data_IF_298655476590
#
_entry.id   IF_298655476590
#
_cell.length_a   1.000
_cell.length_b   1.000
_cell.length_c   1.000
_cell.angle_alpha   90.00
_cell.angle_beta   90.00
_cell.angle_gamma   90.00
#
_symmetry.space_group_name_H-M   'P 1'
#
loop_
_entity.id
_entity.type
_entity.pdbx_description
1 polymer ?
#
# COMPACT_ATOMS: atom_id res chain seq x y z
N UNK A 1 -10.16 -15.93 85.35
CA UNK A 1 -8.76 -16.52 85.97
C UNK A 1 -8.51 -14.98 85.54
N UNK A 2 -7.99 -13.98 86.33
CA UNK A 2 -7.25 -13.24 86.79
C UNK A 2 -6.65 -12.10 86.10
N UNK A 3 -7.11 -10.93 86.28
CA UNK A 3 -6.22 -9.58 86.42
C UNK A 3 -4.86 -9.50 86.53
N UNK A 4 -4.18 -9.00 85.92
CA UNK A 4 -3.64 -7.65 86.13
C UNK A 4 -3.42 -6.12 85.68
N UNK A 5 -4.25 -5.31 86.45
CA UNK A 5 -3.97 -3.93 86.23
C UNK A 5 -2.82 -3.19 86.78
N UNK A 6 -1.79 -2.76 85.91
CA UNK A 6 -1.25 -1.77 86.72
C UNK A 6 -1.08 -0.31 86.24
N UNK A 7 -1.90 0.92 87.19
CA UNK A 7 -1.79 2.15 87.27
C UNK A 7 -0.27 2.57 87.75
N UNK A 8 0.21 3.45 86.76
CA UNK A 8 1.44 4.51 87.86
C UNK A 8 1.16 6.08 87.00
N UNK A 9 0.35 6.68 88.03
CA UNK A 9 0.41 8.11 88.18
C UNK A 9 1.82 8.69 88.17
N UNK A 10 2.18 9.57 87.53
CA UNK A 10 2.80 10.67 87.82
C UNK A 10 2.72 12.26 87.39
N UNK A 11 2.96 13.50 88.40
CA UNK A 11 2.27 14.32 88.58
C UNK A 11 3.55 15.11 88.12
N UNK A 12 3.69 16.46 87.34
CA UNK A 12 3.90 17.51 87.36
C UNK A 12 5.49 17.81 86.89
N UNK A 13 5.48 19.17 85.58
CA UNK A 13 5.66 20.24 86.42
C UNK A 13 5.62 21.41 84.94
N UNK A 14 4.55 22.38 84.96
CA UNK A 14 4.88 23.58 84.28
C UNK A 14 6.35 23.92 83.97
N UNK A 15 7.03 24.19 83.07
CA UNK A 15 7.51 25.61 82.60
C UNK A 15 7.56 26.06 81.42
N UNK A 16 6.62 27.39 81.69
CA UNK A 16 6.78 28.20 80.76
C UNK A 16 8.16 29.21 80.00
N UNK A 17 8.49 28.47 79.01
CA UNK A 17 9.31 29.67 78.33
C UNK A 17 9.00 29.62 76.62
N UNK A 18 8.86 30.90 76.64
CA UNK A 18 8.75 31.14 75.49
C UNK A 18 9.79 31.13 74.45
N UNK A 19 9.37 30.97 73.56
CA UNK A 19 10.50 30.74 72.05
C UNK A 19 9.80 31.02 70.90
N UNK A 20 10.19 31.94 70.07
CA UNK A 20 9.69 32.75 69.13
C UNK A 20 9.43 31.80 67.82
N UNK A 21 7.97 31.72 67.73
CA UNK A 21 7.66 30.90 65.84
C UNK A 21 8.30 31.43 65.18
N UNK A 22 9.41 31.44 64.35
CA UNK A 22 10.17 31.88 63.12
C UNK A 22 8.99 30.60 62.29
N UNK A 23 8.10 31.26 61.70
CA UNK A 23 7.28 30.72 60.55
C UNK A 23 7.72 30.87 59.39
N UNK A 24 8.91 30.00 59.26
CA UNK A 24 9.60 29.85 57.49
C UNK A 24 8.50 28.89 56.81
N UNK A 25 7.65 30.03 55.89
CA UNK A 25 6.55 29.70 55.34
C UNK A 25 7.66 29.40 53.63
N UNK A 26 7.72 27.75 53.85
CA UNK A 26 8.20 26.88 52.50
C UNK A 26 7.24 27.68 51.71
N UNK A 27 6.78 28.50 51.04
CA UNK A 27 6.21 28.05 49.40
C UNK A 27 6.64 27.21 48.71
N UNK A 28 6.28 25.90 48.78
CA UNK A 28 6.63 24.95 47.27
C UNK A 28 6.09 25.66 46.34
N UNK A 29 6.75 26.24 45.31
CA UNK A 29 6.50 25.83 43.92
C UNK A 29 6.52 24.85 43.66
N UNK A 30 5.17 24.35 43.73
CA UNK A 30 4.99 23.28 42.69
C UNK A 30 5.01 23.16 41.10
N UNK A 31 6.11 23.60 40.65
CA UNK A 31 5.61 23.35 39.16
C UNK A 31 5.81 22.33 38.73
N UNK A 32 4.27 21.94 38.42
CA UNK A 32 3.46 21.26 37.14
C UNK A 32 4.18 21.37 36.18
N UNK A 33 5.32 19.94 36.03
CA UNK A 33 6.05 19.83 34.79
C UNK A 33 4.61 19.11 33.88
N UNK A 34 3.99 20.22 33.31
CA UNK A 34 3.52 19.94 31.71
C UNK A 34 4.24 18.70 31.19
N UNK A 35 4.45 17.31 31.55
CA UNK A 35 4.61 16.90 30.54
C UNK A 35 3.65 17.03 28.75
N UNK A 36 4.48 17.63 28.04
CA UNK A 36 3.64 18.09 26.46
C UNK A 36 3.79 16.28 26.61
N UNK A 37 2.41 15.69 26.11
CA UNK A 37 2.65 14.56 25.75
C UNK A 37 2.95 14.43 24.03
N UNK A 38 3.84 13.98 23.76
CA UNK A 38 3.98 13.64 22.06
C UNK A 38 3.01 13.77 21.28
N UNK A 39 2.56 14.82 20.58
CA UNK A 39 1.43 14.63 19.82
C UNK A 39 1.67 13.56 18.43
N UNK A 40 0.88 12.42 18.37
CA UNK A 40 1.22 11.33 18.01
C UNK A 40 1.44 11.85 16.32
N UNK A 41 2.62 12.04 15.64
CA UNK A 41 2.61 12.66 14.17
C UNK A 41 2.00 11.72 13.42
N UNK A 42 1.04 12.66 12.64
CA UNK A 42 0.21 11.83 11.73
C UNK A 42 1.70 11.38 10.71
N UNK A 43 1.84 9.93 10.66
CA UNK A 43 2.55 9.65 9.22
C UNK A 43 1.90 10.20 8.45
N UNK A 44 2.64 11.27 7.45
CA UNK A 44 2.20 11.45 5.86
C UNK A 44 2.06 9.90 5.21
N UNK A 45 0.90 10.93 4.73
CA UNK A 45 0.71 9.35 4.00
C UNK A 45 1.95 9.00 2.77
N UNK A 46 2.48 8.10 2.63
CA UNK A 46 3.29 7.41 1.51
C UNK A 46 3.02 8.13 0.01
N UNK A 47 3.74 8.44 -0.37
CA UNK A 47 3.51 9.07 -1.98
C UNK A 47 3.46 8.29 -3.22
N UNK A 48 2.85 8.82 -4.55
CA UNK A 48 2.67 8.01 -5.06
C UNK A 48 3.84 6.99 -5.77
N UNK A 49 3.90 5.91 -6.08
CA UNK A 49 4.49 5.33 -6.55
C UNK A 49 4.98 5.79 -8.08
N UNK A 50 6.25 6.06 -8.44
CA UNK A 50 6.67 6.09 -9.78
C UNK A 50 7.13 5.17 -10.66
N UNK A 51 7.11 5.08 -11.90
CA UNK A 51 7.24 3.94 -12.80
C UNK A 51 8.85 3.39 -12.53
N UNK A 52 9.80 4.58 -12.78
CA UNK A 52 10.78 4.03 -12.25
C UNK A 52 11.59 3.71 -10.72
N UNK A 53 10.20 3.22 -10.03
CA UNK A 53 10.84 2.89 -8.33
C UNK A 53 9.55 1.12 -8.90
N UNK A 54 9.37 0.66 -10.25
CA UNK A 54 7.92 -0.47 -10.18
C UNK A 54 8.98 -1.42 -10.83
N UNK A 55 9.23 -2.39 -10.26
CA UNK A 55 8.95 -3.74 -11.49
C UNK A 55 7.89 -4.30 -11.90
N UNK A 56 7.70 -4.11 -13.49
CA UNK A 56 6.15 -4.18 -13.50
C UNK A 56 6.30 -5.67 -14.48
N UNK A 57 5.57 -6.90 -14.04
CA UNK A 57 5.89 -8.00 -14.83
C UNK A 57 4.46 -8.67 -15.13
N UNK A 58 4.24 -9.86 -15.90
CA UNK A 58 2.97 -10.52 -15.78
C UNK A 58 3.68 -11.82 -15.71
N UNK A 59 2.31 -12.26 -14.96
CA UNK A 59 2.29 -13.81 -14.77
C UNK A 59 1.91 -14.59 -15.42
N UNK A 60 2.29 -15.41 -16.52
CA UNK A 60 1.36 -16.01 -17.67
C UNK A 60 0.92 -17.48 -17.30
N UNK A 61 0.84 -17.63 -16.03
CA UNK A 61 -0.31 -18.35 -16.00
C UNK A 61 -1.64 -18.19 -15.99
N UNK A 62 -1.86 -17.82 -16.48
CA UNK A 62 -3.62 -17.26 -17.33
C UNK A 62 -4.47 -18.19 -17.33
N UNK A 63 -5.59 -17.46 -16.93
CA UNK A 63 -7.13 -18.61 -17.18
C UNK A 63 -7.72 -18.21 -18.53
N UNK A 64 -8.35 -19.33 -19.31
CA UNK A 64 -9.23 -18.80 -20.42
C UNK A 64 -10.60 -18.96 -19.86
N UNK A 65 -11.31 -18.17 -20.18
CA UNK A 65 -12.49 -18.09 -19.98
C UNK A 65 -13.52 -17.50 -21.59
N UNK A 66 -14.72 -18.00 -21.83
CA UNK A 66 -15.59 -17.93 -22.61
C UNK A 66 -14.78 -16.70 -23.83
N UNK A 67 -13.68 -17.16 -24.70
CA UNK A 67 -13.20 -16.26 -25.46
C UNK A 67 -11.74 -15.27 -25.15
N UNK A 68 -11.74 -15.48 -23.66
CA UNK A 68 -11.05 -14.10 -23.59
C UNK A 68 -9.71 -15.02 -22.22
N UNK A 69 -8.55 -14.74 -22.28
CA UNK A 69 -7.47 -14.68 -21.40
C UNK A 69 -7.17 -13.81 -20.21
N UNK A 70 -7.12 -14.29 -19.08
CA UNK A 70 -6.48 -13.64 -17.59
C UNK A 70 -5.41 -13.67 -17.35
N UNK A 71 -5.02 -12.36 -16.94
CA UNK A 71 -3.65 -12.53 -16.62
C UNK A 71 -3.40 -11.44 -15.30
N UNK A 72 -2.53 -11.73 -14.89
CA UNK A 72 -2.21 -11.11 -13.34
C UNK A 72 -0.84 -10.30 -14.06
N UNK A 73 -1.34 -8.85 -13.88
CA UNK A 73 -0.25 -8.01 -14.41
C UNK A 73 -0.02 -7.49 -12.72
N UNK A 74 1.55 -7.31 -12.70
CA UNK A 74 1.78 -7.08 -10.96
C UNK A 74 2.77 -6.13 -11.48
N UNK A 75 2.48 -5.31 -10.03
CA UNK A 75 3.44 -3.74 -10.04
C UNK A 75 4.07 -4.03 -8.37
N UNK A 76 5.40 -4.09 -8.56
CA UNK A 76 6.38 -4.57 -7.48
C UNK A 76 7.47 -3.25 -7.28
N UNK A 77 6.81 -3.02 -5.86
CA UNK A 77 8.14 -1.97 -5.51
C UNK A 77 9.08 -2.33 -5.11
N UNK A 78 10.08 -1.72 -6.29
CA UNK A 78 11.77 -2.03 -5.94
C UNK A 78 12.63 -1.00 -5.26
N UNK A 79 11.85 0.26 -4.94
CA UNK A 79 12.76 1.02 -4.06
C UNK A 79 12.57 1.05 -2.36
N UNK A 80 13.82 1.77 -1.55
CA UNK A 80 13.94 1.98 -0.41
C UNK A 80 12.92 2.25 0.15
N UNK A 81 11.94 2.82 -0.27
CA UNK A 81 10.70 3.64 0.59
C UNK A 81 9.03 2.83 -0.01
N UNK A 82 8.54 2.99 1.03
CA UNK A 82 7.20 2.51 0.85
C UNK A 82 6.62 3.94 -0.12
N UNK A 83 5.42 3.47 -0.84
CA UNK A 83 4.72 3.68 -2.34
C UNK A 83 3.19 3.38 -2.47
N UNK A 84 2.48 4.18 -3.06
CA UNK A 84 0.99 3.86 -3.06
C UNK A 84 0.55 4.28 -4.51
N UNK A 85 -0.06 3.45 -5.03
CA UNK A 85 -1.03 3.29 -6.38
C UNK A 85 -2.56 3.38 -5.50
N UNK A 86 -3.48 4.19 -7.36
CA UNK A 86 -4.38 4.04 -7.07
C UNK A 86 -4.98 4.33 -8.13
N UNK A 87 -6.43 3.52 -8.30
CA UNK A 87 -6.85 3.43 -9.89
C UNK A 87 -6.29 2.34 -10.91
N UNK A 88 -6.60 2.71 -12.15
CA UNK A 88 -6.45 1.71 -13.44
C UNK A 88 -4.81 2.11 -13.82
N UNK A 89 -4.32 0.93 -14.00
CA UNK A 89 -3.32 1.29 -15.15
C UNK A 89 -3.68 2.10 -16.74
N UNK A 90 -3.09 2.27 -17.20
CA UNK A 90 -3.08 2.31 -19.03
C UNK A 90 -2.25 1.18 -19.23
N UNK A 91 -3.30 0.07 -20.17
CA UNK A 91 -2.36 -0.80 -20.85
C UNK A 91 -2.42 -0.71 -22.11
N UNK A 92 -1.86 -0.84 -23.28
CA UNK A 92 -2.05 -1.13 -24.91
C UNK A 92 -0.80 -2.12 -25.19
N UNK A 93 -1.25 -2.65 -26.20
CA UNK A 93 -0.41 -4.07 -27.30
C UNK A 93 0.58 -2.79 -27.89
N UNK A 94 1.89 -3.42 -28.10
CA UNK A 94 3.04 -2.96 -29.05
C UNK A 94 3.59 -3.66 -29.69
N UNK A 95 3.89 -3.37 -30.98
CA UNK A 95 5.13 -3.77 -31.79
C UNK A 95 6.29 -3.94 -30.90
N UNK A 96 7.12 -4.83 -31.66
CA UNK A 96 8.65 -4.45 -31.27
C UNK A 96 9.02 -3.11 -31.21
N UNK A 97 9.01 -2.53 -32.47
CA UNK A 97 8.84 -1.03 -32.35
C UNK A 97 8.29 0.02 -31.47
N UNK A 98 7.74 -0.75 -30.66
CA UNK A 98 7.38 0.03 -29.48
C UNK A 98 5.71 1.01 -29.99
N UNK A 99 5.04 0.27 -31.36
CA UNK A 99 4.20 1.12 -32.06
C UNK A 99 3.19 0.71 -31.36
N UNK A 100 2.02 1.18 -30.84
CA UNK A 100 0.68 0.74 -30.17
C UNK A 100 -0.12 -0.01 -30.77
N UNK A 101 -0.86 -0.97 -30.80
CA UNK A 101 -1.99 -1.67 -31.76
C UNK A 101 -3.35 -1.45 -31.05
N UNK A 102 -3.86 -1.13 -32.04
CA UNK A 102 -5.72 -0.87 -31.61
C UNK A 102 -6.13 -0.33 -30.50
N UNK A 103 -6.59 -0.26 -29.52
CA UNK A 103 -7.24 0.86 -28.56
C UNK A 103 -6.04 0.18 -27.31
N UNK A 104 -6.23 1.34 -26.95
CA UNK A 104 -5.98 0.99 -25.47
C UNK A 104 -7.43 0.15 -24.63
N UNK A 105 -6.88 -0.52 -23.15
CA UNK A 105 -7.09 -1.23 -22.61
C UNK A 105 -8.68 -0.53 -22.04
N UNK A 106 -9.84 -0.80 -22.17
CA UNK A 106 -11.07 -0.65 -21.43
C UNK A 106 -10.80 -0.42 -19.95
N UNK A 107 -11.30 0.07 -19.27
CA UNK A 107 -11.05 0.29 -17.82
C UNK A 107 -12.88 -0.75 -17.14
N UNK A 108 -12.20 -2.18 -16.58
CA UNK A 108 -13.54 -2.75 -16.52
C UNK A 108 -13.51 -2.44 -14.18
N UNK A 109 -15.09 -1.54 -13.97
CA UNK A 109 -15.04 -1.01 -13.25
C UNK A 109 -15.88 -1.94 -12.45
N UNK A 110 -15.69 -3.32 -12.45
CA UNK A 110 -16.76 -4.33 -11.50
C UNK A 110 -16.48 -3.94 -9.81
N UNK A 111 -14.90 -3.76 -9.61
CA UNK A 111 -14.37 -3.38 -8.37
C UNK A 111 -14.17 -2.08 -8.01
N UNK A 112 -14.85 -1.00 -7.16
CA UNK A 112 -14.43 -0.04 -6.53
C UNK A 112 -13.07 0.05 -6.43
N UNK A 113 -12.32 1.29 -6.83
CA UNK A 113 -10.68 1.35 -6.63
C UNK A 113 -10.31 1.74 -5.31
N UNK A 114 -9.48 1.37 -5.02
CA UNK A 114 -8.75 1.24 -3.44
C UNK A 114 -7.56 1.91 -3.28
N UNK A 115 -7.19 2.44 -2.68
CA UNK A 115 -5.41 2.89 -2.26
C UNK A 115 -4.58 1.38 -1.76
N UNK A 116 -3.93 0.97 -2.54
CA UNK A 116 -2.87 0.55 -2.12
C UNK A 116 -1.53 0.38 -2.15
N UNK A 117 -1.27 0.54 -0.76
CA UNK A 117 0.13 1.04 -0.64
C UNK A 117 1.08 -0.20 -0.32
N UNK A 118 2.14 0.02 -0.85
CA UNK A 118 3.73 -0.95 -1.29
C UNK A 118 4.77 -0.40 -0.32
N UNK A 119 4.93 -1.85 0.65
CA UNK A 119 6.15 -1.70 1.23
C UNK A 119 7.78 -1.84 0.45
N UNK A 120 8.43 -1.53 0.94
CA UNK A 120 9.74 -1.30 0.41
C UNK A 120 10.20 -2.98 0.23
N UNK A 121 11.03 -3.09 -0.55
CA UNK A 121 11.36 -4.51 -0.94
C UNK A 121 12.41 -4.53 -0.38
N UNK A 122 13.17 -3.59 0.48
CA UNK A 122 14.61 -3.44 1.11
C UNK A 122 14.48 -3.84 2.52
N UNK A 123 12.92 -3.78 3.18
CA UNK A 123 12.54 -3.68 4.61
C UNK A 123 12.82 -5.51 4.80
N UNK A 124 14.06 -5.86 5.14
CA UNK A 124 14.04 -7.23 5.18
C UNK A 124 13.62 -7.75 6.37
N UNK A 125 12.29 -8.33 6.37
CA UNK A 125 11.25 -9.18 7.20
C UNK A 125 10.86 -10.28 6.22
N UNK A 126 11.64 -11.51 6.44
CA UNK A 126 11.41 -12.54 5.97
C UNK A 126 11.50 -12.71 3.76
N UNK A 127 11.53 -12.66 3.49
CA UNK A 127 12.04 -13.42 1.84
C UNK A 127 10.41 -13.85 1.40
N UNK A 128 9.83 -14.77 2.39
CA UNK A 128 8.80 -14.85 2.13
C UNK A 128 7.01 -14.48 2.22
N UNK A 129 7.27 -13.34 2.47
CA UNK A 129 5.95 -12.54 3.21
C UNK A 129 6.21 -10.83 2.91
N UNK A 130 7.28 -10.94 1.52
CA UNK A 130 7.83 -9.72 1.13
C UNK A 130 6.96 -9.43 -0.38
N UNK A 131 6.45 -10.39 -1.35
CA UNK A 131 5.84 -10.14 -2.50
C UNK A 131 4.38 -10.01 -2.29
N UNK A 132 3.74 -10.29 -1.04
CA UNK A 132 2.19 -9.87 -0.91
C UNK A 132 2.49 -8.65 -0.31
N UNK A 133 3.19 -7.69 0.07
CA UNK A 133 2.90 -6.33 0.72
C UNK A 133 3.77 -5.71 -0.30
N UNK A 134 5.05 -5.53 -1.07
CA UNK A 134 5.21 -4.65 -1.98
C UNK A 134 5.17 -4.97 -3.32
N UNK A 135 3.69 -5.51 -3.67
CA UNK A 135 3.74 -6.00 -4.94
C UNK A 135 1.91 -5.88 -5.27
N UNK A 136 1.65 -4.80 -6.44
CA UNK A 136 0.67 -5.21 -6.52
C UNK A 136 -0.20 -5.69 -7.53
N UNK A 137 -1.47 -6.32 -7.44
CA UNK A 137 -1.70 -6.77 -9.05
C UNK A 137 -3.01 -6.11 -10.09
N UNK A 138 -3.25 -6.42 -10.65
CA UNK A 138 -4.22 -5.90 -11.83
C UNK A 138 -4.32 -7.07 -12.61
N UNK A 139 -5.81 -7.47 -12.87
CA UNK A 139 -6.55 -8.14 -13.52
C UNK A 139 -6.37 -7.75 -15.12
N UNK A 140 -5.69 -8.77 -15.84
CA UNK A 140 -5.59 -8.00 -17.87
C UNK A 140 -6.36 -9.33 -18.19
N UNK A 141 -7.29 -8.66 -19.08
CA UNK A 141 -8.00 -9.74 -19.98
C UNK A 141 -7.83 -9.33 -20.89
N UNK A 142 -7.98 -10.23 -21.69
CA UNK A 142 -6.98 -10.27 -23.51
C UNK A 142 -8.38 -11.19 -23.92
N UNK A 143 -9.10 -10.42 -24.54
CA UNK A 143 -10.00 -10.94 -26.18
C UNK A 143 -9.44 -11.76 -27.01
N UNK A 144 -9.60 -12.99 -26.89
CA UNK A 144 -9.37 -13.56 -28.34
C UNK A 144 -9.50 -13.00 -29.58
N UNK A 145 -8.63 -12.49 -30.55
CA UNK A 145 -8.32 -11.30 -31.60
C UNK A 145 -9.96 -11.66 -32.44
N UNK A 146 -9.75 -13.25 -32.69
CA UNK A 146 -10.72 -13.89 -33.71
C UNK A 146 -12.18 -13.88 -33.56
N UNK A 147 -12.26 -13.14 -32.36
CA UNK A 147 -13.70 -13.22 -32.05
C UNK A 147 -14.72 -11.89 -32.84
N UNK A 148 -13.31 -11.18 -32.94
CA UNK A 148 -13.82 -10.02 -33.86
C UNK A 148 -13.60 -10.26 -35.56
N UNK A 149 -14.49 -9.52 -36.00
CA UNK A 149 -14.22 -9.83 -37.73
C UNK A 149 -13.05 -9.04 -38.12
N UNK A 150 -12.30 -9.99 -39.38
CA UNK A 150 -11.13 -9.75 -39.83
C UNK A 150 -10.98 -8.13 -40.20
N UNK A 151 -11.70 -7.81 -40.86
CA UNK A 151 -12.10 -6.35 -41.09
C UNK A 151 -12.06 -5.20 -40.25
N UNK A 152 -12.18 -5.81 -38.84
CA UNK A 152 -12.21 -4.45 -38.45
C UNK A 152 -11.13 -4.85 -36.60
N UNK A 153 -10.58 -5.97 -36.64
CA UNK A 153 -9.56 -6.02 -36.02
C UNK A 153 -8.37 -6.03 -36.75
N UNK A 154 -8.43 -7.02 -37.61
CA UNK A 154 -7.15 -7.35 -38.27
C UNK A 154 -6.11 -7.26 -37.47
N UNK A 155 -6.04 -9.19 -37.15
CA UNK A 155 -5.18 -9.54 -35.94
C UNK A 155 -3.89 -9.40 -36.51
N UNK A 156 -2.82 -9.33 -35.84
CA UNK A 156 -1.59 -9.06 -35.81
C UNK A 156 -0.82 -9.75 -34.52
N UNK A 157 0.44 -9.91 -34.55
CA UNK A 157 0.99 -10.12 -33.28
C UNK A 157 1.96 -9.22 -32.73
N UNK A 158 1.25 -8.53 -31.35
CA UNK A 158 2.17 -7.82 -30.79
C UNK A 158 3.76 -8.50 -29.84
N UNK A 159 4.21 -7.64 -29.90
CA UNK A 159 5.60 -7.88 -29.21
C UNK A 159 5.28 -7.90 -27.45
N UNK A 160 4.30 -6.92 -26.97
CA UNK A 160 4.58 -6.86 -25.95
C UNK A 160 3.05 -5.89 -25.41
N UNK A 161 3.41 -5.81 -24.03
CA UNK A 161 2.45 -4.60 -23.37
C UNK A 161 2.77 -3.19 -23.08
N UNK A 162 2.59 -2.19 -23.42
CA UNK A 162 3.21 -1.21 -23.00
C UNK A 162 2.47 -1.12 -22.00
N UNK A 163 2.94 -0.17 -20.49
CA UNK A 163 1.95 -0.26 -19.09
C UNK A 163 2.29 0.88 -18.58
N UNK A 164 1.56 1.92 -18.40
CA UNK A 164 1.66 2.71 -17.55
C UNK A 164 1.17 3.05 -16.24
N UNK A 165 1.97 2.81 -15.06
CA UNK A 165 1.53 2.67 -13.91
C UNK A 165 0.36 3.64 -13.32
N UNK A 166 -0.80 3.02 -12.78
CA UNK A 166 -1.96 4.28 -12.09
C UNK A 166 -1.35 5.37 -11.86
N UNK A 167 -2.03 6.72 -12.61
CA UNK A 167 -1.43 7.83 -12.30
C UNK A 167 0.00 8.73 -12.88
N UNK A 168 0.47 7.30 -13.67
CA UNK A 168 2.01 7.80 -14.07
C UNK A 168 1.86 8.52 -15.69
N UNK A 169 2.65 8.96 -16.12
CA UNK A 169 2.84 9.26 -17.62
C UNK A 169 3.79 8.55 -18.41
N UNK A 170 4.57 8.37 -17.63
CA UNK A 170 5.97 7.03 -17.72
C UNK A 170 5.67 5.35 -18.19
N UNK A 171 5.96 4.81 -18.79
CA UNK A 171 6.02 3.58 -19.14
C UNK A 171 6.64 2.91 -19.18
N UNK A 172 6.62 1.36 -19.16
CA UNK A 172 7.37 0.56 -19.22
C UNK A 172 7.05 -0.52 -20.11
N UNK A 173 7.79 -1.47 -20.79
CA UNK A 173 7.39 -2.54 -21.56
C UNK A 173 7.47 -4.02 -20.90
N UNK A 174 6.21 -4.32 -21.24
CA UNK A 174 6.47 -6.16 -20.54
C UNK A 174 6.41 -6.76 -22.30
N UNK A 175 7.46 -7.41 -22.05
CA UNK A 175 7.68 -8.52 -23.18
C UNK A 175 6.65 -9.71 -23.05
N UNK A 176 5.49 -9.60 -24.07
CA UNK A 176 4.73 -10.83 -24.29
C UNK A 176 3.82 -11.38 -25.46
N UNK A 177 4.44 -11.46 -26.32
CA UNK A 177 3.76 -12.33 -27.58
C UNK A 177 2.37 -12.72 -27.29
N UNK A 178 1.47 -12.11 -28.05
CA UNK A 178 -0.21 -12.00 -28.40
C UNK A 178 -0.51 -12.02 -29.29
N UNK A 179 -1.43 -12.70 -29.91
CA UNK A 179 -2.20 -11.92 -30.95
C UNK A 179 -3.45 -10.48 -30.94
N UNK A 180 -2.81 -9.81 -31.17
CA UNK A 180 -3.82 -8.51 -31.21
C UNK A 180 -4.48 -7.67 -32.12
N UNK A 181 -5.97 -6.88 -31.82
CA UNK A 181 -6.13 -6.40 -33.44
C UNK A 181 -5.04 -5.30 -33.47
N UNK A 182 -4.96 -4.85 -34.80
CA UNK A 182 -3.78 -3.92 -35.43
C UNK A 182 -5.05 -2.70 -35.41
N UNK A 183 -5.77 -2.68 -35.64
CA UNK A 183 -7.16 -1.40 -36.04
C UNK A 183 -7.73 -1.30 -34.54
N UNK A 184 -7.48 0.04 -34.62
CA UNK A 184 -8.20 1.10 -33.34
C UNK A 184 -9.66 -0.01 -33.30
N UNK A 185 -10.71 0.81 -32.27
CA UNK A 185 -12.35 0.42 -32.49
C UNK A 185 -12.28 -1.03 -31.35
N UNK A 186 -12.03 -2.34 -31.96
CA UNK A 186 -12.42 -3.43 -31.05
C UNK A 186 -11.84 -3.19 -29.36
N UNK A 187 -12.50 -3.63 -28.43
CA UNK A 187 -11.99 -3.41 -27.27
C UNK A 187 -11.15 -5.01 -26.51
N UNK A 188 -10.29 -4.96 -27.37
CA UNK A 188 -9.44 -6.43 -26.97
C UNK A 188 -8.80 -6.49 -25.44
N UNK A 189 -8.57 -5.49 -25.14
CA UNK A 189 -8.04 -5.26 -23.83
C UNK A 189 -8.76 -4.99 -22.70
N UNK A 190 -9.08 -5.19 -21.75
CA UNK A 190 -9.85 -4.60 -20.66
C UNK A 190 -8.53 -5.17 -19.09
N UNK A 191 -8.21 -3.84 -18.24
CA UNK A 191 -7.90 -3.90 -17.08
C UNK A 191 -8.72 -3.65 -15.89
N UNK A 192 -8.43 -4.27 -14.72
CA UNK A 192 -9.49 -3.62 -13.51
C UNK A 192 -8.47 -2.97 -12.90
N UNK A 193 -8.65 -1.75 -11.82
CA UNK A 193 -8.64 -0.92 -10.86
C UNK A 193 -6.98 -2.01 -10.31
N UNK A 194 -5.73 -1.67 -9.57
CA UNK A 194 -4.72 -2.40 -8.95
C UNK A 194 -5.34 -2.99 -7.14
N UNK A 195 -4.81 -3.50 -6.92
CA UNK A 195 -5.62 -4.37 -5.91
C UNK A 195 -4.71 -5.10 -4.99
N UNK A 196 -4.81 -5.62 -3.73
CA UNK A 196 -3.39 -6.44 -3.16
C UNK A 196 -3.17 -7.54 -4.10
N UNK A 197 -1.82 -7.80 -3.94
CA UNK A 197 -1.38 -9.46 -4.56
C UNK A 197 -1.98 -10.19 -3.67
N UNK A 198 -2.28 -11.31 -4.36
CA UNK A 198 -2.92 -12.20 -4.32
C UNK A 198 -2.13 -13.42 -4.46
N UNK A 199 -1.29 -14.16 -3.18
CA UNK A 199 -0.50 -15.29 -4.36
C UNK A 199 -1.52 -16.47 -4.66
N UNK A 200 -1.69 -16.48 -5.99
CA UNK A 200 -2.62 -17.91 -6.60
C UNK A 200 -1.64 -18.98 -6.12
N UNK A 201 -2.04 -19.58 -5.42
CA UNK A 201 -1.93 -21.30 -5.05
C UNK A 201 -2.00 -22.17 -6.23
#
# INVERSE_FOLDING_TARGET
MQHHTFLLKGKFTTKLTAIAAVLVLVTGLFVWSVAARPTPSSAAAAPSCTTAQLDVWLNTSGNGAAGSSYYSLNLTNLSAHSCTLFGYPGVSAVTQAGIQLGSAAAFNAEHASSRVTLTSARTAQGFENSTSRNTATVILQITVAENFPQSVCAPITAAGLRVYPPGQKESTVVPFPFVACAKAGPRFLHVESVQRYVATQ
#
